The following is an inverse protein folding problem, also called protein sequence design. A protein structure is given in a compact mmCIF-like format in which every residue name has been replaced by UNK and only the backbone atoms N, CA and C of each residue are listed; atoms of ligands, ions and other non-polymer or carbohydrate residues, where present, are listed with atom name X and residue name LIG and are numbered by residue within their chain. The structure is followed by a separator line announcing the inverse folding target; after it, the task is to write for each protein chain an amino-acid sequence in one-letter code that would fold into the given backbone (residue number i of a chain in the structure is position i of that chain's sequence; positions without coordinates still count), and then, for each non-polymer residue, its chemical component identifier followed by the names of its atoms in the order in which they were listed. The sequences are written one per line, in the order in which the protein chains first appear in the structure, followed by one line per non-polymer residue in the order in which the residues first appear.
data_IF_721383360596
#
_entry.id   IF_721383360596
#
_cell.length_a   1.000
_cell.length_b   1.000
_cell.length_c   1.000
_cell.angle_alpha   90.00
_cell.angle_beta   90.00
_cell.angle_gamma   90.00
#
_symmetry.space_group_name_H-M   'P 1'
#
loop_
_entity.id
_entity.type
_entity.pdbx_description
1 polymer ?
#
# COMPACT_ATOMS: atom_id res chain seq x y z
N UNK A 1 -17.07 -20.38 -3.74
CA UNK A 1 -16.45 -19.31 -2.77
C UNK A 1 -16.76 -17.94 -3.69
N UNK A 2 -17.30 -17.20 -2.60
CA UNK A 2 -17.49 -15.73 -3.28
C UNK A 2 -16.25 -14.76 -2.62
N UNK A 3 -15.00 -15.06 -2.88
CA UNK A 3 -13.50 -14.33 -2.43
C UNK A 3 -13.88 -13.16 -3.03
N UNK A 4 -14.49 -12.37 -3.81
CA UNK A 4 -14.02 -11.12 -4.03
C UNK A 4 -15.17 -10.17 -3.54
N UNK A 5 -16.53 -10.49 -3.42
CA UNK A 5 -17.17 -9.83 -2.81
C UNK A 5 -16.79 -9.75 -0.91
N UNK A 6 -16.00 -10.71 -0.82
CA UNK A 6 -16.07 -10.16 0.83
C UNK A 6 -15.00 -9.55 1.47
N UNK A 7 -13.66 -9.46 0.02
CA UNK A 7 -12.43 -8.68 0.05
C UNK A 7 -13.19 -6.84 -0.25
N UNK A 8 -13.97 -6.52 -0.97
CA UNK A 8 -14.93 -5.78 -1.06
C UNK A 8 -16.00 -5.28 0.66
N UNK A 9 -16.62 -6.20 0.91
CA UNK A 9 -16.95 -6.51 2.51
C UNK A 9 -16.41 -5.76 3.26
N UNK A 10 -14.96 -6.32 3.49
CA UNK A 10 -14.28 -5.40 4.56
C UNK A 10 -13.80 -4.68 4.49
N UNK A 11 -13.52 -3.59 3.35
CA UNK A 11 -13.30 -2.51 3.06
C UNK A 11 -14.65 -1.72 2.66
N UNK A 12 -15.87 -2.08 2.67
CA UNK A 12 -17.12 -1.07 2.41
C UNK A 12 -17.28 -0.71 3.73
N UNK A 13 -17.61 0.55 4.19
CA UNK A 13 -19.01 0.90 4.78
C UNK A 13 -20.00 0.56 5.94
N UNK A 14 -20.17 -0.63 5.55
CA UNK A 14 -20.87 -1.50 6.86
C UNK A 14 -19.88 -2.50 7.85
N UNK A 15 -20.75 -2.79 9.16
CA UNK A 15 -20.28 -2.95 9.69
C UNK A 15 -20.89 -4.66 9.43
N UNK A 16 -20.87 -5.13 8.67
CA UNK A 16 -21.60 -6.98 8.97
C UNK A 16 -21.05 -7.34 10.13
N UNK A 17 -21.78 -7.24 11.64
CA UNK A 17 -21.53 -7.69 12.79
C UNK A 17 -20.83 -9.20 12.67
N UNK A 18 -21.48 -10.18 11.80
CA UNK A 18 -21.03 -11.84 12.12
C UNK A 18 -20.02 -11.75 10.96
N UNK A 19 -19.96 -11.46 10.12
CA UNK A 19 -18.87 -11.71 8.82
C UNK A 19 -17.54 -12.13 9.43
N UNK A 20 -16.61 -10.81 9.80
CA UNK A 20 -15.59 -10.36 9.64
C UNK A 20 -14.67 -11.27 11.28
N UNK A 21 -15.46 -11.06 12.47
CA UNK A 21 -15.81 -11.75 13.31
C UNK A 21 -14.97 -12.93 13.46
N UNK A 22 -16.00 -13.76 13.17
CA UNK A 22 -16.25 -15.21 13.26
C UNK A 22 -15.09 -15.95 11.99
N UNK A 23 -14.20 -14.97 11.27
CA UNK A 23 -13.76 -15.46 10.57
C UNK A 23 -12.59 -16.35 11.45
N UNK A 24 -12.18 -18.20 10.54
CA UNK A 24 -11.39 -18.63 11.27
C UNK A 24 -9.14 -18.43 10.57
N UNK A 25 -8.89 -18.56 11.48
CA UNK A 25 -7.41 -18.18 11.08
C UNK A 25 -7.02 -18.65 10.10
N UNK A 26 -7.04 -19.50 9.13
CA UNK A 26 -7.07 -20.00 8.32
C UNK A 26 -7.73 -19.46 7.00
N UNK A 27 -8.95 -18.72 7.21
CA UNK A 27 -9.78 -18.06 6.38
C UNK A 27 -8.87 -16.69 6.24
N UNK A 28 -9.04 -16.11 7.39
CA UNK A 28 -8.07 -14.87 7.26
C UNK A 28 -6.96 -14.96 6.73
N UNK A 29 -5.92 -15.69 6.35
CA UNK A 29 -4.43 -15.77 5.80
C UNK A 29 -4.95 -16.57 4.09
N UNK A 30 -5.53 -16.63 3.79
CA UNK A 30 -6.23 -17.15 2.87
C UNK A 30 -6.63 -15.87 2.14
N UNK A 31 -7.33 -14.96 2.99
CA UNK A 31 -7.92 -13.70 2.21
C UNK A 31 -6.85 -12.90 2.15
N UNK A 32 -5.75 -13.06 3.23
CA UNK A 32 -4.97 -12.04 3.04
C UNK A 32 -3.43 -12.21 1.81
N UNK A 33 -3.45 -13.63 1.71
CA UNK A 33 -3.21 -13.98 0.74
C UNK A 33 -3.66 -13.51 -0.85
N UNK A 34 -4.65 -13.90 -0.77
CA UNK A 34 -5.49 -13.79 -2.45
C UNK A 34 -5.44 -11.96 -2.58
N UNK A 35 -5.32 -11.05 -1.64
CA UNK A 35 -5.64 -9.48 -1.44
C UNK A 35 -4.32 -9.38 -1.90
N UNK A 36 -3.41 -10.03 -1.16
CA UNK A 36 -1.83 -9.19 -1.76
C UNK A 36 -1.53 -9.96 -3.34
N UNK A 37 -1.97 -10.96 -3.61
CA UNK A 37 -2.02 -11.43 -5.00
C UNK A 37 -2.79 -10.70 -5.87
N UNK A 38 -4.00 -10.26 -5.50
CA UNK A 38 -4.62 -9.48 -6.73
C UNK A 38 -3.59 -8.04 -6.59
N UNK A 39 -3.38 -7.79 -5.48
CA UNK A 39 -2.40 -6.24 -5.29
C UNK A 39 -1.44 -6.36 -6.18
N UNK A 40 -0.63 -7.53 -6.71
CA UNK A 40 0.38 -7.11 -7.50
C UNK A 40 0.35 -7.39 -8.59
N UNK A 41 -1.26 -7.72 -9.42
CA UNK A 41 -1.82 -7.34 -10.51
C UNK A 41 -1.92 -6.08 -10.75
N UNK A 42 -3.18 -5.41 -9.57
CA UNK A 42 -2.97 -4.42 -9.64
C UNK A 42 -1.96 -3.13 -10.04
N UNK A 43 -1.00 -3.33 -8.96
CA UNK A 43 0.28 -2.29 -8.90
C UNK A 43 1.13 -2.38 -10.18
N UNK A 44 1.10 -3.89 -10.89
CA UNK A 44 1.71 -4.14 -12.28
C UNK A 44 0.78 -3.23 -13.31
N UNK A 45 -0.20 -3.28 -13.50
CA UNK A 45 -1.36 -2.79 -14.14
C UNK A 45 -0.76 -1.02 -14.07
N UNK A 46 -0.50 -0.74 -13.36
CA UNK A 46 -0.33 0.94 -12.82
C UNK A 46 1.32 1.48 -13.41
N UNK A 47 1.85 0.63 -12.80
CA UNK A 47 3.16 0.40 -13.82
C UNK A 47 3.54 0.23 -14.79
N UNK A 48 2.82 -0.49 -15.64
CA UNK A 48 2.93 0.15 -16.89
C UNK A 48 1.95 1.22 -17.35
N UNK A 49 0.84 2.26 -17.00
CA UNK A 49 0.61 3.41 -17.20
C UNK A 49 1.27 4.20 -16.80
N UNK A 50 2.00 4.13 -15.74
CA UNK A 50 3.09 5.21 -14.87
C UNK A 50 4.41 5.23 -16.10
N UNK A 51 5.03 4.03 -16.60
CA UNK A 51 5.57 4.00 -17.88
C UNK A 51 5.15 4.16 -19.14
N UNK A 52 4.40 4.17 -19.60
CA UNK A 52 3.15 4.16 -20.89
C UNK A 52 3.73 5.09 -22.12
N UNK A 53 4.88 6.13 -21.54
CA UNK A 53 5.73 6.99 -22.94
C UNK A 53 7.11 6.34 -23.10
N UNK A 54 7.51 5.71 -22.97
CA UNK A 54 8.33 4.54 -23.26
C UNK A 54 8.43 2.96 -22.92
N UNK A 55 8.42 2.21 -24.18
CA UNK A 55 7.79 0.55 -23.85
C UNK A 55 8.70 0.00 -23.19
N UNK A 56 9.82 0.29 -23.08
CA UNK A 56 10.82 -0.29 -22.31
C UNK A 56 10.71 -0.28 -20.91
N UNK A 57 10.25 1.24 -20.60
CA UNK A 57 9.97 1.74 -19.09
C UNK A 57 8.74 0.85 -18.36
N UNK A 58 7.67 0.99 -19.14
CA UNK A 58 5.92 0.63 -18.90
C UNK A 58 6.47 -1.13 -18.64
N UNK A 59 7.28 -1.61 -19.50
CA UNK A 59 7.89 -3.23 -19.21
C UNK A 59 8.71 -3.45 -18.18
N UNK A 60 9.60 -3.06 -18.08
CA UNK A 60 10.14 -2.40 -16.64
C UNK A 60 9.64 -2.35 -15.14
N UNK A 61 8.37 -1.60 -15.37
CA UNK A 61 7.40 -1.16 -14.35
C UNK A 61 6.19 -2.75 -14.12
N UNK A 62 6.57 -2.74 -15.06
CA UNK A 62 5.58 -4.24 -14.49
C UNK A 62 6.47 -5.20 -13.48
N UNK A 63 7.40 -5.77 -13.63
CA UNK A 63 8.18 -5.59 -12.10
C UNK A 63 8.29 -5.25 -11.50
N UNK A 64 9.09 -4.01 -11.51
CA UNK A 64 9.53 -2.98 -10.22
C UNK A 64 8.32 -2.68 -9.55
N UNK A 65 6.73 -2.11 -9.57
CA UNK A 65 6.59 -2.09 -8.72
C UNK A 65 5.56 -2.69 -8.15
N UNK A 66 4.90 -4.33 -8.67
CA UNK A 66 4.74 -5.58 -7.37
C UNK A 66 6.13 -5.62 -6.66
N UNK A 67 7.03 -5.15 -6.66
CA UNK A 67 8.18 -5.78 -6.05
C UNK A 67 8.89 -4.57 -4.82
N UNK A 68 8.22 -3.30 -5.23
CA UNK A 68 8.38 -2.33 -4.43
C UNK A 68 6.77 -2.75 -3.57
N UNK A 69 6.14 -2.51 -3.93
CA UNK A 69 4.73 -3.00 -2.87
C UNK A 69 5.23 -4.46 -2.28
N UNK A 70 5.16 -5.26 -2.64
CA UNK A 70 5.58 -6.58 -1.86
C UNK A 70 6.81 -6.54 -1.08
N UNK A 71 8.01 -5.81 -1.51
CA UNK A 71 9.14 -5.75 -0.79
C UNK A 71 9.25 -4.88 0.39
N UNK A 72 8.58 -3.90 0.25
CA UNK A 72 8.13 -2.73 1.31
C UNK A 72 7.47 -3.32 2.44
N UNK A 73 6.34 -4.08 2.16
CA UNK A 73 5.35 -5.04 2.68
C UNK A 73 6.33 -6.49 3.59
N UNK A 74 7.10 -6.61 3.12
CA UNK A 74 8.16 -7.82 3.97
C UNK A 74 8.69 -7.20 4.59
N UNK A 75 9.48 -5.98 4.55
CA UNK A 75 10.12 -5.38 5.99
C UNK A 75 9.20 -4.54 6.63
N UNK A 76 8.15 -4.40 6.37
CA UNK A 76 7.40 -3.75 7.40
C UNK A 76 6.59 -5.00 8.32
N UNK A 77 6.02 -5.61 7.40
CA UNK A 77 5.40 -6.55 8.46
C UNK A 77 5.86 -6.94 9.96
N UNK A 78 6.76 -7.68 9.29
CA UNK A 78 7.56 -8.30 10.88
C UNK A 78 7.82 -7.72 12.10
N UNK A 79 8.33 -6.54 11.91
CA UNK A 79 8.34 -5.19 12.65
C UNK A 79 7.03 -5.36 13.46
N UNK A 80 6.13 -4.54 12.85
CA UNK A 80 4.86 -4.46 13.12
C UNK A 80 4.13 -5.59 13.90
N UNK A 81 3.76 -7.12 13.41
CA UNK A 81 3.89 -7.49 14.47
C UNK A 81 4.76 -8.00 15.29
N UNK A 82 5.59 -7.88 15.72
CA UNK A 82 6.68 -7.79 16.76
C UNK A 82 6.09 -7.17 17.60
N UNK A 83 6.39 -5.51 17.60
CA UNK A 83 5.58 -4.73 18.20
C UNK A 83 4.04 -5.01 19.12
N UNK A 84 3.26 -5.50 17.69
CA UNK A 84 2.11 -5.43 18.28
C UNK A 84 1.83 -6.84 19.07
N UNK A 85 2.83 -7.84 19.21
CA UNK A 85 2.50 -8.68 19.77
C UNK A 85 3.15 -8.39 21.68
N UNK A 86 3.55 -7.41 21.37
CA UNK A 86 4.53 -6.85 22.76
C UNK A 86 3.47 -5.50 23.24
N UNK A 87 2.24 -5.24 22.64
CA UNK A 87 1.68 -4.37 23.11
C UNK A 87 0.26 -4.84 23.16
N UNK A 88 -0.19 -5.45 22.16
CA UNK A 88 -1.67 -6.52 22.45
C UNK A 88 -1.85 -7.19 22.48
N UNK A 89 -1.85 -7.84 23.77
CA UNK A 89 -1.38 -9.01 24.07
C UNK A 89 -3.15 -10.22 23.76
N UNK A 90 -4.45 -9.10 23.87
CA UNK A 90 -5.55 -9.62 23.70
C UNK A 90 -5.96 -9.84 22.32
N UNK A 91 -5.14 -9.36 21.57
CA UNK A 91 -5.11 -8.96 19.64
C UNK A 91 -4.70 -9.68 19.56
N UNK A 92 -5.56 -10.44 17.87
CA UNK A 92 -4.73 -11.53 16.87
C UNK A 92 -3.73 -10.81 16.26
N UNK A 93 -2.48 -11.36 16.20
CA UNK A 93 -1.97 -10.88 14.82
C UNK A 93 -2.15 -11.44 13.47
N UNK A 94 -3.16 -12.12 13.07
CA UNK A 94 -4.12 -12.07 11.97
C UNK A 94 -4.75 -11.21 11.72
N UNK A 95 -5.46 -10.54 12.81
CA UNK A 95 -5.86 -9.16 12.31
C UNK A 95 -5.33 -8.26 11.46
N UNK A 96 -3.85 -7.83 12.29
CA UNK A 96 -2.59 -6.85 11.61
C UNK A 96 -2.55 -7.62 10.04
N UNK A 97 -2.44 -8.56 10.44
CA UNK A 97 -1.57 -9.15 8.71
C UNK A 97 -3.05 -9.00 7.40
N UNK A 98 -4.40 -8.99 8.18
CA UNK A 98 -5.61 -9.67 6.96
C UNK A 98 -5.48 -7.58 6.70
N UNK A 99 -5.61 -6.66 7.89
CA UNK A 99 -5.78 -5.38 7.65
C UNK A 99 -4.66 -4.66 6.68
N UNK A 100 -3.23 -4.67 6.91
CA UNK A 100 -2.66 -4.85 5.79
C UNK A 100 -2.47 -5.24 4.49
N UNK A 101 -3.02 -6.67 4.28
CA UNK A 101 -3.09 -7.09 2.74
C UNK A 101 -4.29 -6.26 2.45
N UNK A 102 -5.50 -6.12 3.16
CA UNK A 102 -6.83 -5.65 2.68
C UNK A 102 -6.57 -3.89 2.26
N UNK A 103 -5.84 -3.22 3.75
CA UNK A 103 -4.90 -1.90 2.99
C UNK A 103 -4.42 -1.52 1.50
N UNK A 104 -3.30 -2.69 1.47
CA UNK A 104 -2.31 -2.89 0.33
C UNK A 104 -3.49 -2.79 -1.26
N UNK A 105 -4.40 -4.01 -0.73
CA UNK A 105 -5.19 -4.13 -2.28
C UNK A 105 -6.12 -2.64 -2.28
N UNK A 106 -6.63 -2.20 -1.52
CA UNK A 106 -7.41 -1.07 -1.49
C UNK A 106 -6.25 0.34 -2.48
N UNK A 107 -5.00 0.38 -1.86
CA UNK A 107 -4.50 1.36 -2.45
C UNK A 107 -4.06 0.47 -3.97
N UNK A 108 -3.79 -0.32 -4.22
CA UNK A 108 -3.42 -0.65 -5.30
C UNK A 108 -4.74 -0.87 -6.41
N UNK A 109 -5.88 -0.86 -5.88
CA UNK A 109 -6.70 -0.64 -6.53
C UNK A 109 -7.50 0.41 -6.54
N UNK A 110 -7.07 1.55 -6.10
CA UNK A 110 -7.29 3.22 -6.11
C UNK A 110 -5.97 3.29 -7.11
N UNK A 111 -4.65 3.06 -7.61
CA UNK A 111 -3.83 3.06 -8.30
C UNK A 111 -4.31 2.12 -9.92
N UNK A 112 -4.62 1.33 -9.91
CA UNK A 112 -5.33 0.27 -10.93
C UNK A 112 -6.75 1.43 -11.93
N UNK A 113 -7.43 1.68 -10.94
CA UNK A 113 -8.09 2.68 -11.29
C UNK A 113 -7.82 4.27 -12.04
N UNK A 114 -6.97 4.30 -11.18
CA UNK A 114 -6.44 5.81 -11.77
C UNK A 114 -5.68 5.60 -12.84
N UNK A 115 -4.90 4.15 -13.46
CA UNK A 115 -4.54 3.94 -14.16
C UNK A 115 -4.33 4.77 -15.97
N UNK A 116 -6.02 4.83 -16.43
CA UNK A 116 -6.09 5.15 -17.58
C UNK A 116 -5.54 6.86 -17.46
N UNK A 117 -6.04 7.53 -16.62
CA UNK A 117 -6.04 8.84 -16.24
C UNK A 117 -4.73 9.28 -16.61
N UNK A 118 -3.19 7.84 -15.77
CA UNK A 118 -1.98 8.16 -15.68
C UNK A 118 -1.57 8.27 -16.82
N UNK A 119 -2.17 7.09 -17.70
CA UNK A 119 -2.08 6.04 -18.94
C UNK A 119 -2.01 7.80 -19.71
N UNK A 120 -3.53 8.09 -20.05
CA UNK A 120 -3.52 9.31 -20.72
C UNK A 120 -2.53 11.07 -20.68
N UNK A 121 -1.94 11.33 -19.51
CA UNK A 121 -1.38 12.34 -18.64
C UNK A 121 0.12 12.13 -19.33
N UNK A 122 0.83 10.96 -18.84
CA UNK A 122 1.81 10.27 -19.70
C UNK A 122 2.59 10.08 -21.16
N UNK A 123 0.94 10.23 -22.44
CA UNK A 123 1.15 10.81 -23.73
C UNK A 123 0.89 11.57 -23.77
N UNK A 124 -0.13 12.99 -23.08
CA UNK A 124 -0.12 13.80 -23.49
C UNK A 124 0.65 15.00 -23.12
N UNK A 125 1.43 14.94 -21.63
CA UNK A 125 2.06 16.26 -20.80
C UNK A 125 2.98 15.83 -20.67
N UNK A 126 4.11 15.99 -21.22
CA UNK A 126 5.55 15.81 -19.80
C UNK A 126 5.66 16.76 -18.62
N UNK A 127 4.99 17.60 -18.89
CA UNK A 127 5.15 18.08 -17.53
C UNK A 127 3.63 17.82 -16.56
N UNK A 128 2.87 17.26 -17.07
CA UNK A 128 1.83 16.84 -15.92
C UNK A 128 2.14 15.20 -15.77
N UNK A 129 2.43 14.56 -16.47
CA UNK A 129 2.49 12.86 -16.28
C UNK A 129 3.14 12.75 -15.22
N UNK A 130 4.48 13.43 -14.35
CA UNK A 130 4.76 12.79 -13.45
C UNK A 130 3.74 12.91 -12.14
N UNK A 131 3.49 15.00 -11.70
CA UNK A 131 3.07 14.90 -10.93
C UNK A 131 1.13 14.53 -10.56
N UNK A 132 0.82 13.41 -12.03
CA UNK A 132 -0.35 12.76 -12.22
C UNK A 132 -0.03 11.39 -11.34
N UNK A 133 0.78 11.02 -12.11
CA UNK A 133 0.92 9.60 -11.22
C UNK A 133 1.53 9.88 -10.03
N UNK A 134 2.60 10.61 -9.41
CA UNK A 134 2.84 10.80 -7.89
C UNK A 134 1.47 10.78 -7.39
N UNK A 135 1.27 12.02 -7.59
CA UNK A 135 -0.35 12.08 -6.91
C UNK A 135 -1.26 11.29 -7.29
N UNK A 136 -1.41 10.03 -7.93
CA UNK A 136 -1.90 8.54 -8.00
C UNK A 136 -1.49 7.86 -6.55
N UNK A 137 -0.15 7.46 -6.61
CA UNK A 137 0.41 7.50 -5.49
C UNK A 137 0.70 7.91 -4.09
N UNK A 138 0.65 8.37 -4.16
CA UNK A 138 0.23 9.22 -2.82
C UNK A 138 -1.47 9.45 -2.34
N UNK A 139 -2.31 9.72 -3.44
CA UNK A 139 -4.07 8.70 -3.00
C UNK A 139 -4.15 7.70 -2.70
N UNK A 140 -3.59 6.73 -3.18
CA UNK A 140 -3.60 5.45 -2.97
C UNK A 140 -2.93 4.95 -1.79
N UNK A 141 -1.55 5.56 -1.12
CA UNK A 141 -1.09 5.34 0.43
C UNK A 141 -2.55 5.96 1.48
N UNK A 142 -2.86 7.10 1.12
CA UNK A 142 -3.79 7.58 1.98
C UNK A 142 -5.11 7.05 2.19
N UNK A 143 -5.65 6.31 1.16
CA UNK A 143 -7.04 5.20 0.97
C UNK A 143 -6.62 3.44 1.88
N UNK A 144 -4.81 3.40 1.21
CA UNK A 144 -4.92 2.35 1.81
C UNK A 144 -4.87 2.37 3.85
N UNK A 145 -4.16 3.14 4.31
CA UNK A 145 -3.87 4.09 5.47
C UNK A 145 -5.33 4.13 6.11
N UNK A 146 -6.26 4.26 5.47
CA UNK A 146 -7.62 4.63 5.95
C UNK A 146 -8.28 2.97 5.91
N UNK A 147 -8.03 2.29 4.82
CA UNK A 147 -8.55 0.77 5.02
C UNK A 147 -7.87 0.02 6.06
N UNK A 148 -6.75 0.16 5.89
CA UNK A 148 -6.24 -0.97 7.65
C UNK A 148 -6.90 -0.42 8.63
N UNK A 149 -6.71 1.68 9.28
CA UNK A 149 -7.15 1.62 10.04
C UNK A 149 -8.89 1.28 10.44
N UNK A 150 -9.99 1.40 9.33
CA UNK A 150 -11.15 1.30 9.70
C UNK A 150 -11.19 -1.00 9.76
N UNK A 151 -10.46 -1.54 8.80
CA UNK A 151 -10.34 -3.05 8.64
C UNK A 151 -9.79 -3.22 10.60
N UNK A 152 -9.55 -2.74 11.12
CA UNK A 152 -8.45 -2.94 12.44
C UNK A 152 -9.65 -2.19 13.72
N UNK A 153 -10.51 -1.51 12.70
CA UNK A 153 -11.78 -0.38 13.61
C UNK A 153 -12.57 -1.89 14.03
N UNK A 154 -12.91 -3.00 12.64
CA UNK A 154 -13.80 -3.51 12.81
C UNK A 154 -13.52 -4.70 13.57
N UNK A 155 -12.48 -4.91 13.74
CA UNK A 155 -11.42 -6.52 13.88
C UNK A 155 -11.50 -6.72 15.29
N UNK A 156 -10.82 -4.92 16.18
CA UNK A 156 -10.66 -4.48 17.45
C UNK A 156 -11.44 -5.28 18.37
N UNK A 157 -11.61 -5.56 19.86
CA UNK A 157 -12.24 -5.99 20.59
C UNK A 157 -12.76 -4.58 21.17
N UNK A 158 -13.80 -4.51 21.45
CA UNK A 158 -14.84 -3.19 21.74
C UNK A 158 -13.61 -2.43 23.14
N UNK A 159 -13.48 -1.05 23.13
CA UNK A 159 -12.65 -0.31 24.10
C UNK A 159 -10.80 -0.61 23.86
N UNK A 160 -10.29 -1.56 22.80
CA UNK A 160 -9.04 -1.70 22.50
C UNK A 160 -8.23 -0.90 21.27
N UNK A 161 -9.02 -0.45 20.49
CA UNK A 161 -8.42 -0.08 18.97
C UNK A 161 -7.42 1.34 19.67
N UNK A 162 -7.81 1.81 20.36
CA UNK A 162 -6.08 2.56 20.51
C UNK A 162 -4.91 1.97 20.94
N UNK A 163 -5.11 0.54 21.05
CA UNK A 163 -3.54 -0.41 21.27
C UNK A 163 -3.03 -0.84 19.62
N UNK A 164 -3.79 -0.59 18.97
CA UNK A 164 -3.79 -1.36 17.41
C UNK A 164 -2.41 0.63 17.09
N UNK A 165 -2.90 1.21 17.26
CA UNK A 165 -2.22 2.74 16.58
C UNK A 165 -0.90 2.61 16.73
N UNK A 166 0.51 2.36 17.85
CA UNK A 166 1.24 2.12 17.91
C UNK A 166 2.23 1.37 16.50
N UNK A 167 1.43 0.09 16.69
CA UNK A 167 2.10 -0.41 15.49
C UNK A 167 1.20 -0.64 13.76
N UNK A 168 0.39 0.11 14.29
CA UNK A 168 0.17 0.23 12.46
C UNK A 168 1.06 1.51 12.39
N UNK A 169 0.93 2.55 13.34
CA UNK A 169 1.83 3.75 12.95
C UNK A 169 3.70 3.18 12.22
N UNK A 170 4.01 2.29 13.32
CA UNK A 170 4.95 2.07 12.84
C UNK A 170 4.92 1.37 11.65
N UNK A 171 4.57 0.23 11.63
CA UNK A 171 4.38 -0.76 10.07
C UNK A 171 4.42 0.21 9.03
N UNK A 172 3.22 1.36 8.72
CA UNK A 172 3.38 2.76 7.99
C UNK A 172 4.83 3.08 7.85
N UNK A 173 5.46 3.47 9.24
CA UNK A 173 6.11 4.69 8.74
C UNK A 173 7.85 3.85 8.04
N UNK A 174 8.02 2.05 8.31
CA UNK A 174 9.05 1.64 8.06
C UNK A 174 8.77 1.02 6.53
N UNK A 175 7.35 0.76 6.56
CA UNK A 175 6.92 0.55 4.71
C UNK A 175 7.02 1.46 3.63
N UNK A 176 7.22 3.11 4.25
CA UNK A 176 7.17 4.33 3.44
C UNK A 176 8.89 4.04 3.71
N UNK A 177 9.41 4.16 4.19
CA UNK A 177 11.24 3.81 4.54
C UNK A 177 11.69 2.94 3.84
N UNK A 178 11.18 2.19 3.76
CA UNK A 178 11.18 0.56 2.83
C UNK A 178 10.93 0.90 1.12
N UNK A 179 9.95 1.87 1.33
CA UNK A 179 9.09 1.94 -0.45
C UNK A 179 10.18 3.17 -1.01
N UNK A 180 11.14 4.34 -0.10
CA UNK A 180 11.62 5.18 -0.63
C UNK A 180 13.05 4.49 -1.16
N UNK A 181 13.85 3.63 0.03
CA UNK A 181 15.01 3.19 -0.16
C UNK A 181 15.47 2.06 -1.33
N UNK A 182 14.02 0.82 -1.21
CA UNK A 182 14.16 0.17 -2.43
C UNK A 182 13.91 1.10 -3.76
N UNK A 183 13.33 2.06 -3.79
CA UNK A 183 13.10 2.92 -5.10
C UNK A 183 14.30 3.45 -5.35
N UNK A 184 15.13 3.96 -4.42
CA UNK A 184 16.53 4.45 -4.57
C UNK A 184 17.93 3.40 -5.08
N UNK A 185 17.26 1.99 -5.16
CA UNK A 185 18.08 0.91 -5.55
C UNK A 185 17.74 0.66 -6.66
N UNK A 186 16.61 0.96 -7.18
CA UNK A 186 15.99 0.97 -8.10
C UNK A 186 16.08 1.72 -9.87
N UNK A 187 15.90 1.25 -10.66
CA UNK A 187 15.83 2.09 -11.75
C UNK A 187 14.61 2.82 -11.90
N UNK A 188 14.55 4.09 -11.95
CA UNK A 188 13.37 4.94 -12.10
C UNK A 188 12.03 4.59 -12.89
N UNK A 189 11.38 4.56 -11.87
CA UNK A 189 10.12 4.12 -12.21
C UNK A 189 9.37 5.50 -13.59
N UNK A 190 10.19 6.86 -13.20
CA UNK A 190 9.08 7.99 -14.02
C UNK A 190 10.84 8.20 -14.87
N UNK A 191 10.81 8.70 -16.37
CA UNK A 191 11.94 8.96 -16.76
C UNK A 191 12.75 10.29 -16.58
N UNK A 192 12.32 11.04 -15.00
CA UNK A 192 12.57 11.81 -14.32
C UNK A 192 12.72 11.44 -12.73
N UNK A 193 14.23 11.78 -12.13
CA UNK A 193 14.70 11.08 -11.03
C UNK A 193 13.63 12.25 -9.67
N UNK A 194 12.56 11.26 -9.52
CA UNK A 194 11.90 12.18 -7.92
C UNK A 194 12.64 11.86 -6.96
N UNK A 195 12.14 12.89 -5.41
CA UNK A 195 12.44 12.88 -4.48
C UNK A 195 13.15 11.52 -4.10
N UNK A 196 12.12 10.46 -4.53
CA UNK A 196 12.00 8.81 -3.15
C UNK A 196 13.11 8.48 -4.28
N UNK A 197 13.26 9.02 -5.46
CA UNK A 197 14.53 7.79 -6.24
C UNK A 197 15.77 8.10 -5.51
N UNK A 198 15.75 9.22 -4.24
CA UNK A 198 17.62 9.44 -3.89
C UNK A 198 17.46 9.13 -2.17
N UNK A 199 16.29 8.19 -2.23
CA UNK A 199 16.35 7.06 -0.67
C UNK A 199 15.61 8.37 -0.12
N UNK A 200 15.90 7.61 1.93
CA UNK A 200 15.23 8.44 2.86
C UNK A 200 15.83 9.57 2.91
N UNK A 201 17.40 9.98 2.39
CA UNK A 201 17.82 11.16 2.86
C UNK A 201 17.43 12.17 1.93
N UNK A 202 17.06 11.64 0.40
CA UNK A 202 16.28 13.14 -0.51
C UNK A 202 15.32 13.12 0.30
N UNK A 203 14.27 12.59 0.99
CA UNK A 203 12.81 12.83 1.44
C UNK A 203 13.00 14.13 2.67
N UNK A 204 14.35 14.18 3.19
CA UNK A 204 14.92 15.33 4.49
C UNK A 204 15.26 16.20 3.82
N UNK A 205 16.03 15.79 3.22
CA UNK A 205 17.02 17.38 2.33
C UNK A 205 15.61 18.59 1.60
N UNK A 206 14.61 17.74 1.14
CA UNK A 206 13.32 18.66 0.86
C UNK A 206 12.17 19.14 2.05
N UNK A 207 12.45 18.37 3.17
CA UNK A 207 11.64 19.51 3.71
C UNK A 207 12.44 20.61 5.18
N UNK A 208 13.26 21.01 4.45
CA UNK A 208 14.83 22.10 4.89
C UNK A 208 14.28 23.20 3.67
N UNK A 209 13.36 23.99 4.20
CA UNK A 209 13.19 25.24 3.38
C UNK A 209 14.91 25.78 2.87
N UNK A 210 15.30 26.31 2.09
CA UNK A 210 16.32 26.77 1.13
C UNK A 210 16.21 28.06 1.80
N UNK A 211 16.92 28.36 2.62
CA UNK A 211 16.95 29.75 3.82
C UNK A 211 17.74 30.42 2.67
N UNK A 212 17.18 31.05 1.32
CA UNK A 212 17.42 31.84 0.38
C UNK A 212 17.61 33.86 1.35
#
# INVERSE_FOLDING_TARGET
MQVFPRLLDLVSPTRTDDSAANMSRTERAFFAAVALLVSVALGALWGVAAGSHDHHLALDNIGKVPVLVVGSSLVALPVALFVFRLLARGGRASDLMLAHAVGVFAGCLVLALLSPLVALYQFSSSFAGVPVALGSAVLSVVVAVGVVVRVLRKLAPEGSAALYAPPVALALVLQLAALAQIASIATPVFPTRTPMGRGVDGLVQHAEPEQR
#
